data_IF_559323711860
#
_entry.id   IF_559323711860
#
_cell.length_a   1.000
_cell.length_b   1.000
_cell.length_c   1.000
_cell.angle_alpha   90.00
_cell.angle_beta   90.00
_cell.angle_gamma   90.00
#
_symmetry.space_group_name_H-M   'P 1'
#
loop_
_entity.id
_entity.type
_entity.pdbx_description
1 polymer ?
#
# COMPACT_ATOMS: atom_id res chain seq x y z
N UNK A 1 -17.24 -21.29 -70.93
CA UNK A 1 -17.90 -20.86 -70.07
C UNK A 1 -16.82 -21.65 -68.40
N UNK A 2 -16.47 -20.89 -68.02
CA UNK A 2 -15.48 -20.63 -66.69
C UNK A 2 -16.39 -21.57 -65.54
N UNK A 3 -15.08 -22.11 -64.74
CA UNK A 3 -15.50 -22.33 -63.67
C UNK A 3 -14.13 -22.55 -62.73
N UNK A 4 -14.21 -21.50 -62.28
CA UNK A 4 -12.78 -21.54 -60.78
C UNK A 4 -13.68 -22.09 -59.97
N UNK A 5 -12.84 -22.92 -59.23
CA UNK A 5 -12.93 -22.84 -57.65
C UNK A 5 -11.41 -23.27 -56.91
N UNK A 6 -11.55 -22.54 -56.42
CA UNK A 6 -9.97 -21.83 -55.54
C UNK A 6 -10.11 -22.87 -54.57
N UNK A 7 -9.12 -23.50 -53.96
CA UNK A 7 -8.62 -24.38 -52.45
C UNK A 7 -7.86 -23.11 -51.71
N UNK A 8 -8.77 -22.72 -50.76
CA UNK A 8 -7.94 -21.61 -49.61
C UNK A 8 -7.80 -22.47 -48.75
N UNK A 9 -6.56 -22.33 -48.50
CA UNK A 9 -5.10 -22.75 -47.34
C UNK A 9 -5.29 -21.63 -46.54
N UNK A 10 -6.08 -22.42 -44.82
CA UNK A 10 -6.65 -22.03 -44.18
C UNK A 10 -5.15 -21.66 -43.35
N UNK A 11 -3.99 -20.71 -43.20
CA UNK A 11 -2.95 -20.68 -42.81
C UNK A 11 -3.17 -20.74 -41.25
N UNK A 12 -2.68 -21.63 -40.11
CA UNK A 12 -3.66 -21.56 -38.86
C UNK A 12 -2.90 -20.06 -38.07
N UNK A 13 -3.50 -19.03 -37.66
CA UNK A 13 -3.03 -18.48 -37.48
C UNK A 13 -1.81 -18.23 -35.55
N UNK A 14 -1.26 -18.32 -35.74
CA UNK A 14 -0.04 -18.38 -34.28
C UNK A 14 -0.56 -17.17 -33.87
N UNK A 15 -1.38 -16.95 -32.36
CA UNK A 15 -1.92 -16.15 -31.90
C UNK A 15 -0.26 -15.72 -30.90
N UNK A 16 0.25 -14.78 -30.87
CA UNK A 16 0.80 -14.99 -29.74
C UNK A 16 0.75 -14.78 -28.03
N UNK A 17 0.84 -15.94 -27.57
CA UNK A 17 1.08 -15.45 -26.31
C UNK A 17 1.15 -14.12 -25.68
N UNK A 18 -0.33 -13.84 -25.01
CA UNK A 18 0.35 -12.78 -24.52
C UNK A 18 0.79 -13.10 -23.18
N UNK A 19 1.43 -11.91 -22.45
CA UNK A 19 2.19 -12.10 -21.64
C UNK A 19 1.23 -12.00 -20.07
N UNK A 20 1.82 -13.36 -19.35
CA UNK A 20 0.82 -13.61 -18.50
C UNK A 20 1.05 -12.22 -17.50
N UNK A 21 -0.02 -11.74 -17.07
CA UNK A 21 0.22 -10.16 -15.84
C UNK A 21 1.14 -10.90 -14.88
N UNK A 22 2.02 -10.20 -14.08
CA UNK A 22 2.45 -10.98 -13.00
C UNK A 22 1.19 -11.44 -11.67
N UNK A 23 1.59 -12.45 -11.22
CA UNK A 23 0.76 -13.46 -10.32
C UNK A 23 0.64 -11.89 -8.75
N UNK A 24 0.99 -11.01 -9.17
CA UNK A 24 0.66 -9.97 -7.96
C UNK A 24 -0.09 -8.65 -8.19
N UNK A 25 -1.32 -9.07 -9.01
CA UNK A 25 -2.21 -8.15 -8.72
C UNK A 25 -2.80 -8.69 -7.35
N UNK A 26 -2.37 -8.75 -6.68
CA UNK A 26 -2.58 -8.35 -5.68
C UNK A 26 -3.74 -7.64 -4.95
N UNK A 27 -5.24 -7.99 -4.79
CA UNK A 27 -6.04 -7.36 -4.40
C UNK A 27 -5.95 -6.27 -3.17
N UNK A 28 -5.68 -5.17 -3.73
CA UNK A 28 -5.01 -3.71 -2.77
C UNK A 28 -6.02 -3.91 -1.81
N UNK A 29 -5.24 -4.13 -0.34
CA UNK A 29 -6.09 -3.88 0.44
C UNK A 29 -6.60 -2.45 0.75
N UNK A 30 -7.18 -1.85 0.11
CA UNK A 30 -7.42 -0.42 0.84
C UNK A 30 -8.92 -0.47 1.40
N UNK A 31 -8.05 -0.06 3.10
CA UNK A 31 -9.29 1.11 3.69
C UNK A 31 -9.38 2.21 3.20
N UNK A 32 -10.53 3.09 3.42
CA UNK A 32 -10.61 4.23 2.84
C UNK A 32 -9.83 5.10 3.14
N UNK A 33 -9.57 6.48 2.32
CA UNK A 33 -8.23 6.98 2.23
C UNK A 33 -7.56 7.60 3.43
N UNK A 34 -8.76 7.58 4.78
CA UNK A 34 -7.82 8.16 6.06
C UNK A 34 -7.74 6.89 6.87
N UNK A 35 -6.75 6.40 6.70
CA UNK A 35 -6.57 4.64 7.37
C UNK A 35 -4.91 4.19 7.09
N UNK A 36 -4.12 4.51 7.51
CA UNK A 36 -2.92 3.68 7.69
C UNK A 36 -3.04 1.81 8.12
N UNK A 37 -2.63 1.20 6.85
CA UNK A 37 -2.42 -0.32 7.21
C UNK A 37 -1.97 -0.81 8.35
N UNK A 38 -0.96 0.19 8.57
CA UNK A 38 0.55 -0.26 9.08
C UNK A 38 0.15 -1.00 10.66
N UNK A 39 -1.55 -0.40 10.95
CA UNK A 39 -2.16 -0.90 12.96
C UNK A 39 -2.24 -2.25 12.49
N UNK A 40 -2.57 -2.77 11.28
CA UNK A 40 -3.06 -4.21 10.89
C UNK A 40 -2.03 -5.09 9.96
N UNK A 41 -0.57 -4.65 10.36
CA UNK A 41 0.12 -5.32 9.10
C UNK A 41 1.59 -6.29 10.27
N UNK A 42 1.10 -7.67 9.97
CA UNK A 42 2.14 -8.04 10.35
C UNK A 42 3.81 -7.81 10.77
N UNK A 43 3.92 -6.85 9.70
CA UNK A 43 5.57 -6.20 9.58
C UNK A 43 5.77 -5.30 10.22
N UNK A 44 4.46 -4.67 11.28
CA UNK A 44 4.88 -3.07 11.59
C UNK A 44 6.04 -2.84 12.64
N UNK A 45 6.61 -3.57 12.43
CA UNK A 45 7.92 -4.15 13.85
C UNK A 45 9.03 -4.13 13.00
N UNK A 46 9.18 -4.34 11.48
CA UNK A 46 10.14 -4.73 10.98
C UNK A 46 10.48 -3.90 9.58
N UNK A 47 9.37 -3.02 9.01
CA UNK A 47 9.08 -2.36 7.70
C UNK A 47 9.95 -0.77 7.73
N UNK A 48 10.82 -0.73 7.19
CA UNK A 48 11.68 0.55 6.53
C UNK A 48 10.25 1.71 7.14
N UNK A 49 9.62 1.45 6.06
CA UNK A 49 8.49 2.79 5.47
C UNK A 49 7.50 3.22 6.57
N UNK A 50 7.25 1.99 7.71
CA UNK A 50 6.70 1.99 8.74
C UNK A 50 7.34 2.87 9.85
N UNK A 51 8.40 2.55 9.71
CA UNK A 51 9.32 3.08 10.88
C UNK A 51 9.20 4.79 10.54
N UNK A 52 9.97 5.19 8.63
CA UNK A 52 9.58 6.91 8.63
C UNK A 52 8.42 7.36 8.91
N UNK A 53 7.28 6.34 8.92
CA UNK A 53 5.84 7.50 9.16
C UNK A 53 5.62 7.60 10.57
N UNK A 54 6.23 7.01 11.39
CA UNK A 54 6.30 6.68 13.20
C UNK A 54 6.86 8.22 13.43
N UNK A 55 8.21 8.27 12.66
CA UNK A 55 9.17 9.12 12.81
C UNK A 55 8.11 10.72 12.20
N UNK A 56 7.49 10.76 11.46
CA UNK A 56 6.48 11.94 10.85
C UNK A 56 5.69 12.33 11.99
N UNK A 57 5.46 11.28 12.66
CA UNK A 57 4.14 11.33 13.46
C UNK A 57 4.79 11.77 15.04
N UNK A 58 6.20 12.30 14.83
CA UNK A 58 6.77 12.02 16.00
C UNK A 58 6.26 10.82 17.46
N UNK A 59 5.98 9.70 16.96
CA UNK A 59 6.06 8.41 17.90
C UNK A 59 6.90 8.01 18.14
N UNK A 60 6.97 6.91 19.16
CA UNK A 60 7.57 6.43 19.52
C UNK A 60 7.94 5.46 18.74
N UNK A 61 8.84 4.21 18.34
CA UNK A 61 9.30 4.20 17.25
C UNK A 61 9.21 2.25 17.79
N UNK A 62 8.10 1.43 17.31
CA UNK A 62 7.81 0.40 17.61
C UNK A 62 9.16 -0.65 17.70
N UNK A 63 9.83 -0.59 16.82
CA UNK A 63 11.16 -1.20 16.52
C UNK A 63 12.61 0.03 16.28
N UNK A 64 13.78 -0.36 16.92
CA UNK A 64 14.34 0.86 16.98
C UNK A 64 15.33 0.68 15.37
N UNK A 65 15.45 -0.41 14.95
CA UNK A 65 15.76 -1.07 13.80
C UNK A 65 15.57 -1.98 12.79
N UNK A 66 14.25 -1.44 12.07
CA UNK A 66 13.96 -2.47 11.25
C UNK A 66 14.36 -2.95 10.10
N UNK A 67 14.00 -4.29 9.84
CA UNK A 67 15.12 -4.53 8.26
C UNK A 67 14.58 -4.78 7.32
N UNK A 68 12.77 -4.92 7.08
CA UNK A 68 12.56 -5.27 5.82
C UNK A 68 12.09 -4.06 4.88
N UNK A 69 12.66 -3.98 3.11
CA UNK A 69 12.08 -3.25 2.55
C UNK A 69 10.79 -3.76 1.88
N UNK A 70 9.96 -2.84 2.45
CA UNK A 70 8.55 -3.15 1.59
C UNK A 70 8.21 -3.39 0.12
N UNK A 71 7.37 -3.75 -1.03
CA UNK A 71 7.32 -3.37 -1.64
C UNK A 71 6.23 -2.11 -1.90
N UNK A 72 6.60 -1.67 -3.13
CA UNK A 72 4.88 -0.88 -3.62
C UNK A 72 4.37 0.20 -2.44
N UNK A 73 5.07 0.71 -1.27
CA UNK A 73 4.33 1.70 -0.10
C UNK A 73 3.86 2.72 -0.87
N UNK A 74 2.22 2.78 -0.95
CA UNK A 74 1.60 4.09 -1.32
C UNK A 74 1.34 4.69 -0.12
N UNK A 75 1.85 6.22 0.04
CA UNK A 75 1.69 6.45 1.28
C UNK A 75 0.80 8.07 1.09
N UNK A 76 -0.25 8.25 1.65
CA UNK A 76 -0.65 9.78 1.45
C UNK A 76 -0.74 10.80 2.58
N UNK A 77 -0.66 11.51 1.61
CA UNK A 77 -0.12 13.07 2.62
C UNK A 77 -1.42 14.44 2.94
N UNK A 78 -2.57 14.24 4.32
CA UNK A 78 -2.90 15.68 4.29
C UNK A 78 -2.48 16.73 5.11
N UNK A 79 -2.37 17.66 4.40
CA UNK A 79 -2.04 19.05 4.55
C UNK A 79 -3.15 20.18 4.95
N UNK A 80 -3.27 20.24 6.71
CA UNK A 80 -4.36 20.97 7.33
C UNK A 80 -4.14 22.32 7.51
N UNK A 81 -4.90 23.86 7.13
CA UNK A 81 -4.30 24.89 7.65
C UNK A 81 -5.60 25.16 8.34
N UNK A 82 -4.64 25.04 10.14
CA UNK A 82 -5.24 25.13 11.05
C UNK A 82 -5.69 26.78 11.69
N UNK A 83 -6.14 27.92 9.99
CA UNK A 83 -6.13 29.13 10.35
C UNK A 83 -7.38 29.68 11.11
N UNK A 84 -7.91 28.74 11.95
CA UNK A 84 -8.77 28.85 13.37
C UNK A 84 -8.55 28.69 14.79
N UNK A 85 -7.43 28.09 14.77
CA UNK A 85 -6.29 28.03 15.48
C UNK A 85 -5.28 29.29 16.25
N UNK A 86 -5.27 29.69 17.53
CA UNK A 86 -4.75 30.48 17.20
C UNK A 86 -3.91 31.64 17.05
N UNK A 87 -2.88 29.98 16.28
CA UNK A 87 -1.72 30.26 16.05
C UNK A 87 -1.37 29.65 14.50
N UNK A 88 -2.28 29.52 13.73
CA UNK A 88 -2.01 29.69 12.00
C UNK A 88 -1.17 28.09 11.87
N UNK A 89 -1.36 27.04 12.52
CA UNK A 89 -0.61 26.17 12.79
C UNK A 89 -0.99 25.07 11.14
N UNK A 90 -0.10 24.79 10.56
CA UNK A 90 -0.13 23.95 9.57
C UNK A 90 -0.07 22.46 9.91
N UNK A 91 -0.95 21.27 9.82
CA UNK A 91 -0.86 20.57 10.29
C UNK A 91 -0.79 19.09 9.14
N UNK A 92 0.50 18.37 9.36
CA UNK A 92 0.98 17.13 8.08
C UNK A 92 0.78 16.13 8.82
N UNK A 93 -0.35 15.06 8.18
CA UNK A 93 -0.11 13.70 8.75
C UNK A 93 -0.08 12.61 7.61
N UNK A 94 0.48 11.49 8.00
CA UNK A 94 1.16 10.40 6.51
C UNK A 94 0.60 9.17 6.77
N UNK A 95 -0.19 8.79 6.01
CA UNK A 95 -0.71 7.51 6.49
C UNK A 95 -0.24 6.54 4.77
N UNK A 96 0.27 5.43 5.21
CA UNK A 96 0.38 4.16 4.55
C UNK A 96 -1.14 3.53 4.26
N UNK A 97 -1.71 3.96 3.43
CA UNK A 97 -3.00 3.24 2.53
C UNK A 97 -2.98 1.98 1.55
N UNK A 98 -2.13 1.41 1.16
CA UNK A 98 -1.45 0.66 0.39
C UNK A 98 0.11 -0.10 0.20
N UNK A 99 0.18 -1.74 0.63
CA UNK A 99 1.52 -1.59 0.31
C UNK A 99 1.24 -3.36 -0.16
N UNK A 100 1.95 -4.01 -1.54
CA UNK A 100 2.20 -4.90 -2.23
C UNK A 100 2.71 -5.70 -1.12
N UNK A 101 3.73 -5.43 0.01
CA UNK A 101 3.98 -6.23 1.19
C UNK A 101 2.94 -6.51 2.32
N UNK A 102 1.56 -6.08 2.00
CA UNK A 102 0.69 -5.94 3.09
C UNK A 102 0.52 -7.68 3.53
N UNK A 103 0.53 -7.97 5.13
CA UNK A 103 0.23 -9.14 5.40
C UNK A 103 -0.44 -8.97 6.58
N UNK A 104 -1.83 -9.10 6.18
CA UNK A 104 -2.60 -8.97 7.60
C UNK A 104 -2.40 -9.66 9.07
N UNK A 105 -1.97 -8.56 10.16
CA UNK A 105 -2.23 -8.85 11.61
C UNK A 105 -3.20 -8.07 12.17
N UNK A 106 -4.65 -8.41 12.40
CA UNK A 106 -5.08 -7.18 12.93
C UNK A 106 -4.75 -6.64 14.51
N UNK A 107 -4.82 -5.28 14.73
CA UNK A 107 -4.04 -4.96 15.90
C UNK A 107 -2.68 -5.20 15.94
N UNK A 108 -2.00 -5.56 15.53
CA UNK A 108 -0.46 -6.11 15.84
C UNK A 108 0.25 -4.31 16.59
N UNK A 109 0.10 -3.47 15.65
CA UNK A 109 0.39 -2.66 16.25
C UNK A 109 0.34 -2.05 17.67
N UNK A 110 -1.11 -2.39 17.85
CA UNK A 110 -1.70 -1.91 19.59
C UNK A 110 -1.24 -3.12 20.85
N UNK A 111 -0.91 -4.28 19.91
CA UNK A 111 -0.08 -5.32 20.73
C UNK A 111 1.44 -5.07 21.39
N UNK A 112 1.77 -4.09 20.19
CA UNK A 112 3.13 -3.68 20.61
C UNK A 112 3.47 -2.21 21.39
N UNK A 113 2.50 -1.86 21.21
CA UNK A 113 2.60 -0.08 21.62
C UNK A 113 0.73 -0.17 22.48
N UNK A 114 1.22 -1.32 23.85
CA UNK A 114 -0.12 -1.09 24.57
C UNK A 114 -0.44 0.25 25.56
N UNK A 115 0.63 0.67 25.59
CA UNK A 115 1.11 2.04 26.46
C UNK A 115 0.83 3.09 25.64
N UNK A 116 0.20 3.11 24.50
CA UNK A 116 0.49 4.45 23.47
C UNK A 116 -0.83 5.53 23.64
N UNK A 117 -0.74 6.62 24.05
CA UNK A 117 -1.17 7.79 24.29
C UNK A 117 -2.40 8.21 23.20
N UNK A 118 -1.94 7.92 22.15
CA UNK A 118 -2.81 8.07 20.66
C UNK A 118 -3.08 6.45 20.24
N UNK A 119 -4.11 6.00 20.55
CA UNK A 119 -5.06 4.73 19.63
C UNK A 119 -5.66 5.30 17.93
N UNK A 120 -5.01 5.15 17.16
CA UNK A 120 -5.67 5.16 15.75
C UNK A 120 -6.65 4.84 15.87
N UNK A 121 -7.99 5.42 15.41
CA UNK A 121 -9.27 4.78 14.75
C UNK A 121 -9.67 4.53 13.56
#
# INVERSE_FOLDING_TARGET
>A
MLALLASQLCVGALLPLAPTPPLHAARRVACGAACCICINCARVDRCLTYRWVEQMHEQPHVAQSPDFQPADPQIQVFIRDEAAAAEGALTVEYDVFACDAFVEDHGRWLRLMPDADFIPT
#
